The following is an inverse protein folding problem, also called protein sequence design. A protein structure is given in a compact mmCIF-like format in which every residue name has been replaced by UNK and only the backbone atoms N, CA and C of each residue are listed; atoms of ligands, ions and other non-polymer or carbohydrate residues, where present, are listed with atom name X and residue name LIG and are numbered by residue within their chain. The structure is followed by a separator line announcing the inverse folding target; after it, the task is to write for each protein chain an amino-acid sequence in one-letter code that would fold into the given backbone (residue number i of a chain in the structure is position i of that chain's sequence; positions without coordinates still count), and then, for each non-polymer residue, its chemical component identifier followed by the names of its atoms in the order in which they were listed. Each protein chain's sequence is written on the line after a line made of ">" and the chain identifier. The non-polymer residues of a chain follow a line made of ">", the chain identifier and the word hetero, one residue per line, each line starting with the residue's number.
data_IF_341835940428
#
_entry.id   IF_341835940428
#
_cell.length_a   1.000
_cell.length_b   1.000
_cell.length_c   1.000
_cell.angle_alpha   90.00
_cell.angle_beta   90.00
_cell.angle_gamma   90.00
#
_symmetry.space_group_name_H-M   'P 1'
#
loop_
_entity.id
_entity.type
_entity.pdbx_description
1 polymer ?
#
# COMPACT_ATOMS: atom_id res chain seq x y z
N UNK A 1 12.72 25.97 -7.43
CA UNK A 1 12.58 25.65 -6.06
C UNK A 1 11.70 24.59 -5.80
N UNK A 2 10.03 25.21 -5.41
CA UNK A 2 9.27 24.74 -5.03
C UNK A 2 8.96 23.57 -5.50
N UNK A 3 8.83 22.90 -6.80
CA UNK A 3 8.60 21.54 -7.77
C UNK A 3 9.75 20.49 -7.15
N UNK A 4 10.86 21.10 -7.05
CA UNK A 4 11.95 19.76 -7.03
C UNK A 4 11.74 19.85 -5.25
N UNK A 5 11.46 20.64 -4.35
CA UNK A 5 11.34 20.01 -3.16
C UNK A 5 10.05 19.00 -2.67
N UNK A 6 8.68 18.98 -3.18
CA UNK A 6 7.66 19.06 -3.33
C UNK A 6 7.86 17.31 -4.05
N UNK A 7 8.73 17.36 -5.23
CA UNK A 7 8.88 16.11 -5.78
C UNK A 7 9.93 14.65 -4.46
N UNK A 8 10.77 15.72 -4.47
CA UNK A 8 12.07 15.18 -3.03
C UNK A 8 10.82 14.89 -2.34
N UNK A 9 9.99 15.39 -1.35
CA UNK A 9 9.65 15.04 -0.09
C UNK A 9 8.29 13.89 -0.51
N UNK A 10 7.63 13.68 -2.11
CA UNK A 10 6.60 12.76 -2.29
C UNK A 10 7.40 11.47 -2.81
N UNK A 11 9.00 11.34 -3.46
CA UNK A 11 9.83 10.62 -3.33
C UNK A 11 10.21 9.76 -2.10
N UNK A 12 10.50 10.54 -1.16
CA UNK A 12 11.06 9.99 -0.14
C UNK A 12 9.70 9.50 0.53
N UNK A 13 8.44 9.97 0.95
CA UNK A 13 7.22 9.32 1.04
C UNK A 13 6.86 7.86 0.60
N UNK A 14 6.85 8.18 -0.57
CA UNK A 14 6.25 7.12 -1.67
C UNK A 14 7.05 6.04 -0.88
N UNK A 15 9.00 6.15 -1.37
CA UNK A 15 9.56 4.87 -1.20
C UNK A 15 9.19 4.09 0.60
N UNK A 16 9.12 4.99 1.38
CA UNK A 16 8.91 4.52 2.48
C UNK A 16 7.68 3.75 2.86
N UNK A 17 6.60 3.92 2.21
CA UNK A 17 5.24 3.70 1.97
C UNK A 17 5.48 2.32 1.40
N UNK A 18 6.25 2.54 0.12
CA UNK A 18 6.99 1.24 -0.39
C UNK A 18 7.36 -0.21 0.12
N UNK A 19 8.36 0.12 1.40
CA UNK A 19 9.28 -0.50 1.90
C UNK A 19 8.37 -0.79 3.56
N UNK A 20 7.64 -0.17 3.58
CA UNK A 20 6.46 -0.69 4.36
C UNK A 20 5.52 -1.71 3.87
N UNK A 21 4.92 -1.21 2.65
CA UNK A 21 4.30 -2.75 1.93
C UNK A 21 4.70 -3.76 1.79
N UNK A 22 6.16 -3.51 1.34
CA UNK A 22 7.20 -4.63 0.68
C UNK A 22 7.21 -5.70 1.95
N UNK A 23 7.46 -4.76 3.33
CA UNK A 23 7.80 -5.44 4.40
C UNK A 23 6.44 -6.69 4.49
N UNK A 24 5.28 -6.03 4.48
CA UNK A 24 3.43 -6.36 4.72
C UNK A 24 3.47 -7.66 4.21
N UNK A 25 4.22 -7.56 2.69
CA UNK A 25 3.85 -9.23 1.95
C UNK A 25 4.85 -10.16 1.64
N UNK A 26 6.32 -9.62 2.63
CA UNK A 26 6.97 -10.16 3.28
C UNK A 26 6.43 -11.21 4.24
N UNK A 27 6.07 -10.55 5.38
CA UNK A 27 5.37 -11.19 6.17
C UNK A 27 4.34 -12.57 5.92
N UNK A 28 3.25 -11.82 4.86
CA UNK A 28 2.16 -12.56 4.06
C UNK A 28 3.15 -13.42 3.73
N UNK A 29 4.01 -13.69 2.94
CA UNK A 29 4.67 -14.51 2.67
C UNK A 29 5.51 -15.91 3.50
N UNK A 30 5.65 -14.98 4.13
CA UNK A 30 6.76 -16.21 5.33
C UNK A 30 5.65 -16.75 6.22
N UNK A 31 4.24 -16.60 6.32
CA UNK A 31 3.35 -17.18 7.20
C UNK A 31 2.65 -17.93 6.24
N UNK A 32 2.57 -17.67 4.70
CA UNK A 32 1.67 -18.64 3.69
C UNK A 32 2.82 -19.22 2.76
N UNK A 33 3.73 -19.23 3.03
CA UNK A 33 4.66 -19.52 1.87
C UNK A 33 4.55 -19.57 0.04
N UNK A 34 3.50 -18.64 0.23
CA UNK A 34 2.97 -17.92 -1.53
C UNK A 34 2.96 -16.81 -1.82
N UNK A 35 3.30 -16.41 -3.22
CA UNK A 35 2.93 -14.70 -3.45
C UNK A 35 1.97 -15.06 -4.56
N UNK A 36 1.37 -15.68 -4.60
CA UNK A 36 -0.32 -15.93 -5.26
C UNK A 36 -1.22 -15.71 -4.77
N UNK A 37 -1.95 -14.74 -5.49
CA UNK A 37 -3.03 -14.29 -4.26
C UNK A 37 -3.86 -15.65 -3.89
N UNK A 38 -4.71 -15.97 -4.78
CA UNK A 38 -5.43 -17.47 -4.89
C UNK A 38 -4.74 -18.72 -3.47
N UNK A 39 -3.52 -18.69 -3.69
CA UNK A 39 -3.19 -19.33 -2.60
C UNK A 39 -2.52 -18.54 -1.18
N UNK A 40 -2.08 -17.56 -1.17
CA UNK A 40 -2.24 -16.66 0.35
C UNK A 40 -4.46 -16.85 0.63
N UNK A 41 -5.08 -16.46 0.10
CA UNK A 41 -6.17 -16.72 0.22
C UNK A 41 -6.50 -18.31 1.51
N UNK A 42 -6.32 -18.78 0.67
CA UNK A 42 -6.18 -20.48 0.83
C UNK A 42 -5.41 -20.84 1.85
N UNK A 43 -4.06 -20.40 2.15
CA UNK A 43 -3.48 -20.63 3.53
C UNK A 43 -3.52 -19.71 4.31
N UNK A 44 -4.27 -18.31 4.51
CA UNK A 44 -4.55 -17.44 5.58
C UNK A 44 -5.25 -17.68 6.06
N UNK A 45 -6.22 -18.57 6.02
CA UNK A 45 -6.95 -19.21 7.12
C UNK A 45 -7.21 -20.35 7.83
N UNK A 46 -5.82 -21.11 7.64
CA UNK A 46 -5.60 -21.80 8.34
C UNK A 46 -4.15 -21.86 9.06
N UNK A 47 -3.45 -20.87 9.24
CA UNK A 47 -2.16 -20.39 9.51
C UNK A 47 -1.57 -20.84 10.94
N UNK A 48 -0.20 -21.44 11.04
CA UNK A 48 0.31 -21.81 12.38
C UNK A 48 -0.24 -20.65 13.40
N UNK A 49 -0.62 -21.34 14.65
CA UNK A 49 -0.78 -20.40 15.52
C UNK A 49 -0.01 -19.51 15.97
N UNK A 50 1.65 -19.88 16.23
CA UNK A 50 2.84 -19.18 16.14
C UNK A 50 2.76 -17.92 15.08
N UNK A 51 2.28 -18.13 13.62
CA UNK A 51 2.43 -17.21 12.73
C UNK A 51 1.47 -16.32 12.20
N UNK A 52 0.03 -16.75 13.38
CA UNK A 52 -1.22 -16.22 13.27
C UNK A 52 -0.83 -14.26 13.59
N UNK A 53 0.11 -13.97 14.41
CA UNK A 53 0.23 -12.47 14.78
C UNK A 53 1.23 -11.76 13.86
N UNK A 54 1.75 -12.73 12.85
CA UNK A 54 2.71 -12.37 11.62
C UNK A 54 2.10 -12.32 11.16
N UNK A 55 1.36 -12.99 10.03
CA UNK A 55 0.19 -12.73 9.08
C UNK A 55 -0.82 -11.36 9.53
N UNK A 56 -1.80 -10.89 10.64
CA UNK A 56 -2.18 -10.15 10.75
C UNK A 56 -1.31 -9.11 10.33
N UNK A 57 0.01 -8.62 10.75
CA UNK A 57 0.78 -7.63 10.80
C UNK A 57 1.09 -7.61 9.37
N UNK A 58 1.39 -8.22 8.76
CA UNK A 58 1.36 -8.61 7.23
C UNK A 58 0.45 -8.16 6.35
N UNK A 59 -0.41 -8.62 6.70
CA UNK A 59 -1.75 -7.79 6.06
C UNK A 59 -1.98 -6.40 5.92
N UNK A 60 -1.78 -6.02 7.57
CA UNK A 60 -2.14 -4.57 8.13
C UNK A 60 -1.23 -4.02 7.22
N UNK A 61 0.47 -4.41 7.46
CA UNK A 61 1.44 -3.52 6.90
C UNK A 61 1.47 -3.60 4.67
N UNK A 62 0.79 -4.56 4.49
CA UNK A 62 0.30 -4.73 3.03
C UNK A 62 -0.38 -3.61 2.67
N UNK A 63 -1.85 -3.17 3.31
CA UNK A 63 -2.35 -2.01 3.31
C UNK A 63 -2.30 -0.92 3.21
N UNK A 64 -1.54 -0.81 4.48
CA UNK A 64 -0.78 0.58 4.47
C UNK A 64 -0.01 1.01 2.97
N UNK A 65 0.17 0.48 2.26
CA UNK A 65 0.58 1.26 0.52
C UNK A 65 -0.67 1.56 0.06
N UNK A 66 -1.88 1.09 -0.04
CA UNK A 66 -2.80 1.28 -0.77
C UNK A 66 -3.38 2.39 -0.11
N UNK A 67 -3.44 2.66 1.18
CA UNK A 67 -3.98 3.52 2.07
C UNK A 67 -2.99 4.83 1.80
N UNK A 68 -1.66 4.60 1.31
CA UNK A 68 -0.63 5.72 1.06
C UNK A 68 -1.59 6.09 -0.47
N UNK A 69 -1.62 5.20 -1.16
CA UNK A 69 -2.23 5.40 -2.72
C UNK A 69 -3.04 5.90 -3.06
N UNK A 70 -3.91 5.70 -2.05
CA UNK A 70 -5.31 6.58 -1.88
C UNK A 70 -5.47 7.71 -1.36
N UNK A 71 -4.31 8.47 -0.37
CA UNK A 71 -4.28 9.14 0.36
C UNK A 71 -5.42 9.79 1.46
N UNK A 72 -5.76 8.03 2.01
CA UNK A 72 -6.80 7.90 3.44
C UNK A 72 -5.79 8.61 4.54
N UNK A 73 -6.58 8.75 5.46
CA UNK A 73 -6.21 9.34 6.67
C UNK A 73 -6.12 7.65 7.73
N UNK A 74 -4.14 8.15 7.74
CA UNK A 74 -3.79 8.93 8.64
C UNK A 74 -2.50 9.53 7.64
N UNK A 75 -2.39 8.50 6.55
CA UNK A 75 -1.71 8.43 5.03
C UNK A 75 -1.47 9.61 4.23
N UNK A 76 -2.35 10.28 4.22
CA UNK A 76 -2.42 11.38 3.19
C UNK A 76 -1.23 12.83 3.37
N UNK A 77 -0.32 12.75 4.38
CA UNK A 77 0.74 13.71 4.72
C UNK A 77 1.10 14.48 3.34
N UNK A 78 1.46 13.52 2.07
CA UNK A 78 2.49 13.69 1.17
C UNK A 78 1.64 14.85 -0.31
N UNK A 79 0.46 15.20 -0.02
CA UNK A 79 -1.09 15.38 -0.58
C UNK A 79 -0.97 17.30 -0.92
N UNK A 80 -0.55 17.77 0.14
CA UNK A 80 -0.66 19.16 0.27
C UNK A 80 0.52 19.55 -0.52
N UNK A 81 1.54 19.45 -0.12
CA UNK A 81 2.93 19.97 -0.49
C UNK A 81 2.70 19.19 -2.03
N UNK A 82 2.82 18.45 -2.42
CA UNK A 82 3.13 17.72 -3.81
C UNK A 82 1.72 18.19 -4.64
N UNK A 83 0.48 18.45 -4.02
CA UNK A 83 -0.03 18.83 -5.31
C UNK A 83 -0.35 20.92 -5.33
N UNK A 84 0.62 21.24 -4.40
CA UNK A 84 0.64 23.05 -4.27
C UNK A 84 2.02 23.37 -5.25
N UNK A 85 3.10 22.19 -4.99
CA UNK A 85 4.27 21.88 -5.92
C UNK A 85 4.47 21.85 -6.91
N UNK A 86 3.58 20.23 -7.51
CA UNK A 86 3.84 19.93 -8.93
C UNK A 86 3.14 20.72 -10.09
N UNK A 87 3.30 20.61 -11.81
CA UNK A 87 2.99 21.33 -12.85
C UNK A 87 1.51 20.85 -12.44
N UNK A 88 0.82 21.82 -12.68
CA UNK A 88 -0.46 21.50 -12.61
C UNK A 88 -0.97 20.15 -13.58
N UNK A 89 -0.50 19.47 -15.02
CA UNK A 89 -0.73 18.31 -15.56
C UNK A 89 -0.20 16.77 -14.53
N UNK A 90 0.57 17.45 -13.95
CA UNK A 90 0.91 15.98 -12.69
C UNK A 90 0.42 16.56 -11.69
N UNK A 91 0.10 16.46 -10.97
CA UNK A 91 -1.05 17.40 -9.96
C UNK A 91 -2.33 16.48 -10.42
N UNK A 92 -2.71 17.02 -11.26
CA UNK A 92 -4.34 16.41 -11.96
C UNK A 92 -3.53 14.99 -12.50
N UNK A 93 -2.73 14.42 -12.99
CA UNK A 93 -2.50 12.80 -13.07
C UNK A 93 -2.75 12.02 -11.47
N UNK A 94 -1.63 12.59 -10.57
CA UNK A 94 -1.69 11.79 -9.67
C UNK A 94 -2.87 12.07 -8.76
N UNK A 95 -4.35 13.70 -8.59
CA UNK A 95 -5.28 13.21 -8.02
C UNK A 95 -6.15 12.51 -8.55
N UNK A 96 -6.48 11.67 -9.80
CA UNK A 96 -7.57 10.61 -10.38
C UNK A 96 -6.87 9.37 -10.82
N UNK A 97 -5.28 9.27 -11.70
CA UNK A 97 -4.55 7.71 -11.74
C UNK A 97 -4.43 7.32 -10.86
N UNK A 98 -4.00 8.03 -10.48
CA UNK A 98 -2.77 7.31 -8.53
C UNK A 98 -4.24 6.94 -8.11
N UNK A 99 -4.98 7.59 -7.51
CA UNK A 99 -5.86 7.04 -6.86
C UNK A 99 -6.59 6.06 -6.88
N UNK A 100 -6.60 5.91 -8.38
CA UNK A 100 -8.18 4.67 -9.46
C UNK A 100 -6.75 3.55 -9.03
N UNK A 101 -5.82 3.44 -9.20
CA UNK A 101 -5.10 2.18 -8.79
C UNK A 101 -4.80 2.15 -7.37
N UNK A 102 -4.82 2.92 -6.70
CA UNK A 102 -4.45 2.44 -5.19
C UNK A 102 -6.10 1.97 -5.18
N UNK A 103 -7.20 2.17 -5.27
CA UNK A 103 -8.69 1.53 -5.02
C UNK A 103 -8.68 0.28 -5.81
N UNK A 104 -8.45 -0.11 -7.16
CA UNK A 104 -8.22 -0.83 -7.88
C UNK A 104 -7.70 -1.68 -6.99
N UNK A 105 -6.56 -1.86 -6.86
CA UNK A 105 -5.02 -2.73 -6.45
C UNK A 105 -5.65 -3.24 -5.00
N UNK A 106 -6.30 -2.29 -3.84
CA UNK A 106 -7.21 -2.41 -2.69
C UNK A 106 -8.30 -3.25 -2.98
N UNK A 107 -9.18 -3.17 -3.47
CA UNK A 107 -9.70 -4.12 -3.69
C UNK A 107 -9.80 -5.85 -4.26
N UNK A 108 -8.66 -5.26 -5.24
CA UNK A 108 -8.19 -6.66 -5.62
C UNK A 108 -7.33 -7.61 -4.32
N UNK A 109 -6.19 -7.02 -3.62
CA UNK A 109 -5.87 -7.66 -2.71
C UNK A 109 -6.86 -8.25 -1.51
N UNK A 110 -7.59 -7.42 -0.91
CA UNK A 110 -8.52 -7.28 0.29
C UNK A 110 -9.89 -8.34 -0.45
N UNK A 111 -10.13 -7.94 -1.78
CA UNK A 111 -10.86 -9.78 -1.93
C UNK A 111 -10.29 -10.78 -2.44
N UNK A 112 -9.24 -10.95 -3.07
CA UNK A 112 -8.48 -11.90 -3.65
C UNK A 112 -7.66 -12.97 -2.63
N UNK A 113 -6.86 -11.88 -2.15
CA UNK A 113 -5.82 -12.60 -1.09
C UNK A 113 -6.35 -12.25 0.71
N UNK A 114 -6.85 -11.56 0.88
CA UNK A 114 -6.94 -11.74 2.35
C UNK A 114 -8.74 -11.45 2.38
N UNK A 115 -9.86 -12.72 2.05
CA UNK A 115 -10.84 -12.69 2.34
C UNK A 115 -11.40 -13.03 3.66
N UNK A 116 -9.96 -13.46 4.34
CA UNK A 116 -10.51 -13.56 5.68
C UNK A 116 -10.21 -12.43 7.11
N UNK A 117 -9.72 -11.39 6.39
CA UNK A 117 -9.11 -10.03 7.43
C UNK A 117 -10.13 -8.90 6.98
#
# INVERSE_FOLDING_TARGET
>A
RRSAEAALKFFLSSVTATAVTLLGTAFVYASTGSVHLDAIAAALGDVDPQLRTLARVGVVLTLVGFAFKTAAVPFHFWVPDTYTGAPLPVAAYLSVVGKAVGFSGLALVTVRAFPSY
#
